data_IF_133849475049
#
_entry.id   IF_133849475049
#
_cell.length_a   1.000
_cell.length_b   1.000
_cell.length_c   1.000
_cell.angle_alpha   90.00
_cell.angle_beta   90.00
_cell.angle_gamma   90.00
#
_symmetry.space_group_name_H-M   'P 1'
#
loop_
_entity.id
_entity.type
_entity.pdbx_description
1 polymer ?
#
# COMPACT_ATOMS: atom_id res chain seq x y z
N UNK A 1 38.28 24.51 -44.84
CA UNK A 1 37.31 23.71 -43.97
C UNK A 1 36.12 25.10 -44.57
N UNK A 2 35.00 23.68 -44.54
CA UNK A 2 33.84 24.43 -46.00
C UNK A 2 32.77 24.65 -44.47
N UNK A 3 32.09 26.01 -44.67
CA UNK A 3 31.02 26.51 -43.71
C UNK A 3 29.89 25.45 -43.59
N UNK A 4 29.73 24.66 -44.70
CA UNK A 4 29.00 23.65 -44.46
C UNK A 4 29.27 22.38 -43.39
N UNK A 5 30.34 22.14 -43.49
CA UNK A 5 31.06 21.32 -42.46
C UNK A 5 30.74 21.50 -41.23
N UNK A 6 30.89 22.93 -40.70
CA UNK A 6 31.42 23.53 -38.96
C UNK A 6 29.56 23.38 -38.57
N UNK A 7 28.99 24.13 -39.65
CA UNK A 7 27.36 24.20 -39.83
C UNK A 7 26.45 22.40 -39.25
N UNK A 8 27.11 21.80 -39.97
CA UNK A 8 26.67 20.43 -39.86
C UNK A 8 26.59 19.76 -38.29
N UNK A 9 28.77 19.83 -38.45
CA UNK A 9 29.37 19.51 -36.67
C UNK A 9 28.23 19.93 -35.49
N UNK A 10 28.01 21.72 -35.68
CA UNK A 10 26.96 22.10 -34.75
C UNK A 10 25.58 21.53 -34.88
N UNK A 11 24.80 21.22 -35.71
CA UNK A 11 23.80 20.94 -35.41
C UNK A 11 23.72 18.97 -35.23
N UNK A 12 24.62 18.52 -35.51
CA UNK A 12 24.45 17.17 -35.30
C UNK A 12 24.82 16.78 -33.69
N UNK A 13 25.99 17.99 -32.95
CA UNK A 13 26.29 17.74 -31.63
C UNK A 13 25.06 18.42 -31.11
N UNK A 14 23.69 19.27 -31.34
CA UNK A 14 22.73 19.93 -30.93
C UNK A 14 21.40 18.61 -31.07
N UNK A 15 21.60 18.21 -32.16
CA UNK A 15 20.76 17.11 -32.17
C UNK A 15 21.48 15.85 -31.04
N UNK A 16 22.49 15.48 -31.05
CA UNK A 16 22.63 14.73 -30.29
C UNK A 16 22.23 14.49 -28.68
N UNK A 17 22.61 15.85 -28.23
CA UNK A 17 22.12 16.46 -27.16
C UNK A 17 20.69 16.90 -26.51
N UNK A 18 20.17 16.38 -27.38
CA UNK A 18 18.36 16.55 -27.22
C UNK A 18 18.02 15.33 -27.27
N UNK A 19 18.27 14.15 -28.44
CA UNK A 19 17.77 13.07 -28.63
C UNK A 19 18.23 11.95 -27.86
N UNK A 20 19.62 12.23 -27.45
CA UNK A 20 20.18 11.31 -25.99
C UNK A 20 19.28 11.34 -25.02
N UNK A 21 18.72 12.09 -24.63
CA UNK A 21 18.26 12.50 -22.85
C UNK A 21 16.72 11.77 -23.54
N UNK A 22 16.12 12.36 -24.25
CA UNK A 22 14.93 11.87 -24.94
C UNK A 22 15.29 10.01 -25.00
N UNK A 23 15.79 9.41 -25.76
CA UNK A 23 16.25 8.04 -25.68
C UNK A 23 15.92 7.59 -24.34
N UNK A 24 16.96 8.36 -23.68
CA UNK A 24 17.30 7.37 -22.43
C UNK A 24 16.26 7.93 -21.05
N UNK A 25 15.31 8.33 -20.79
CA UNK A 25 14.02 8.74 -20.58
C UNK A 25 13.04 8.00 -21.02
N UNK A 26 12.69 7.57 -22.41
CA UNK A 26 11.89 6.70 -23.38
C UNK A 26 12.44 5.45 -22.98
N UNK A 27 13.23 4.94 -22.41
CA UNK A 27 14.01 3.43 -22.48
C UNK A 27 13.83 3.32 -20.93
N UNK A 28 14.06 3.88 -20.03
CA UNK A 28 14.05 3.92 -18.28
C UNK A 28 12.38 3.76 -18.71
N UNK A 29 11.36 4.82 -18.86
CA UNK A 29 10.15 4.19 -18.84
C UNK A 29 9.54 3.56 -19.50
N UNK A 30 9.91 2.62 -20.47
CA UNK A 30 9.79 1.33 -20.94
C UNK A 30 10.16 0.29 -20.11
N UNK A 31 11.53 0.46 -19.73
CA UNK A 31 11.70 -0.89 -18.61
C UNK A 31 10.76 -0.95 -17.78
N UNK A 32 10.09 -0.12 -16.96
CA UNK A 32 9.20 0.14 -15.68
C UNK A 32 8.06 -0.45 -16.30
N UNK A 33 7.86 -0.21 -17.27
CA UNK A 33 6.28 -0.84 -17.52
C UNK A 33 6.62 -1.69 -18.06
N UNK A 34 7.47 -2.45 -18.92
CA UNK A 34 7.78 -4.36 -19.03
C UNK A 34 7.81 -4.94 -17.46
N UNK A 35 8.74 -4.26 -16.45
CA UNK A 35 8.83 -4.32 -15.09
C UNK A 35 7.26 -4.81 -15.11
N UNK A 36 6.47 -3.27 -14.75
CA UNK A 36 5.13 -3.73 -14.09
C UNK A 36 4.05 -4.64 -14.67
N UNK A 37 4.30 -4.43 -15.71
CA UNK A 37 3.48 -5.62 -16.87
C UNK A 37 3.68 -6.99 -16.44
N UNK A 38 4.61 -7.56 -16.04
CA UNK A 38 5.39 -8.93 -15.51
C UNK A 38 4.80 -9.01 -14.45
N UNK A 39 4.54 -8.00 -13.05
CA UNK A 39 4.14 -8.14 -11.82
C UNK A 39 2.39 -8.44 -12.00
N UNK A 40 2.07 -7.56 -12.76
CA UNK A 40 0.38 -7.75 -13.35
C UNK A 40 -0.37 -9.15 -13.95
N UNK A 41 1.03 -9.69 -14.27
CA UNK A 41 0.29 -11.18 -14.90
C UNK A 41 0.72 -12.08 -13.97
N UNK A 42 1.22 -12.07 -12.94
CA UNK A 42 1.15 -12.60 -12.11
C UNK A 42 0.43 -12.36 -10.94
N UNK A 43 0.15 -11.22 -10.47
CA UNK A 43 -1.22 -10.92 -9.88
C UNK A 43 -2.66 -11.43 -10.57
N UNK A 44 -2.96 -11.50 -11.88
CA UNK A 44 -4.17 -11.98 -12.67
C UNK A 44 -4.58 -13.56 -12.16
N UNK A 45 -2.99 -14.58 -12.36
CA UNK A 45 -2.84 -15.39 -12.06
C UNK A 45 -3.20 -15.76 -10.86
N UNK A 46 -3.15 -15.08 -9.68
CA UNK A 46 -3.16 -15.25 -8.16
C UNK A 46 -4.83 -15.11 -8.15
N UNK A 47 -5.51 -13.78 -8.68
CA UNK A 47 -6.78 -13.67 -8.99
C UNK A 47 -7.55 -14.98 -9.46
N UNK A 48 -6.90 -15.23 -10.50
CA UNK A 48 -7.99 -16.44 -11.24
C UNK A 48 -7.94 -17.75 -10.44
N UNK A 49 -6.58 -17.61 -9.74
CA UNK A 49 -6.58 -18.95 -8.38
C UNK A 49 -7.64 -18.74 -7.20
N UNK A 50 -7.64 -17.47 -7.22
CA UNK A 50 -8.85 -17.52 -5.60
C UNK A 50 -10.14 -17.14 -6.80
N UNK A 51 -10.44 -16.57 -7.66
CA UNK A 51 -11.89 -16.64 -8.73
C UNK A 51 -12.49 -17.93 -9.35
N UNK A 52 -11.87 -18.83 -8.93
CA UNK A 52 -12.16 -20.31 -9.27
C UNK A 52 -13.33 -21.12 -8.27
N UNK A 53 -12.77 -19.98 -6.85
CA UNK A 53 -13.58 -20.60 -5.57
C UNK A 53 -14.79 -19.36 -5.21
N UNK A 54 -14.96 -18.24 -6.05
CA UNK A 54 -15.54 -16.61 -5.25
C UNK A 54 -17.06 -16.25 -6.23
N UNK A 55 -17.66 -17.66 -6.51
CA UNK A 55 -18.78 -17.35 -7.18
C UNK A 55 -19.95 -17.49 -6.19
N UNK A 56 -19.75 -16.47 -5.27
CA UNK A 56 -21.16 -16.51 -4.50
C UNK A 56 -20.84 -14.56 -3.89
N UNK A 57 -21.80 -14.21 -4.13
CA UNK A 57 -22.21 -12.77 -3.81
C UNK A 57 -21.13 -11.73 -3.44
N UNK A 58 -21.53 -10.19 -3.67
CA UNK A 58 -21.73 -9.31 -3.35
C UNK A 58 -21.37 -9.04 -1.19
N UNK A 59 -20.68 -8.50 -1.13
CA UNK A 59 -20.14 -7.10 -0.14
C UNK A 59 -18.76 -6.92 0.08
N UNK A 60 -18.59 -5.69 -0.12
CA UNK A 60 -18.01 -4.59 0.11
C UNK A 60 -16.05 -5.39 0.35
N UNK A 61 -15.37 -4.58 0.18
CA UNK A 61 -14.02 -5.28 1.00
C UNK A 61 -13.52 -4.93 1.86
N UNK A 62 -13.76 -6.06 2.32
CA UNK A 62 -13.73 -6.85 3.85
C UNK A 62 -12.12 -7.05 4.18
N UNK A 63 -11.52 -5.81 4.04
CA UNK A 63 -9.89 -5.77 4.68
C UNK A 63 -9.45 -6.86 6.03
N UNK A 64 -9.54 -8.05 5.53
CA UNK A 64 -9.54 -9.07 6.31
C UNK A 64 -7.42 -8.77 7.31
N UNK A 65 -7.56 -7.50 7.53
CA UNK A 65 -6.34 -7.37 8.98
C UNK A 65 -6.41 -8.74 9.39
N UNK A 66 -5.34 -8.92 9.61
CA UNK A 66 -5.11 -10.16 10.60
C UNK A 66 -5.80 -10.12 12.04
N UNK A 67 -6.33 -11.21 12.56
CA UNK A 67 -7.17 -11.74 13.87
C UNK A 67 -6.16 -10.79 14.58
N UNK A 68 -6.69 -9.69 15.43
CA UNK A 68 -6.63 -9.49 16.65
C UNK A 68 -6.63 -10.15 17.46
N UNK A 69 -6.01 -11.30 17.86
CA UNK A 69 -6.36 -12.60 18.93
C UNK A 69 -6.54 -11.86 20.03
N UNK A 70 -5.62 -11.03 20.55
CA UNK A 70 -6.19 -10.39 21.83
C UNK A 70 -6.45 -8.81 21.95
N UNK A 71 -7.87 -8.91 22.57
CA UNK A 71 -8.67 -7.49 22.58
C UNK A 71 -8.20 -6.68 22.98
N UNK A 72 -8.13 -5.49 23.04
CA UNK A 72 -7.60 -4.46 23.57
C UNK A 72 -8.34 -4.29 25.22
N UNK A 73 -8.89 -4.56 25.63
CA UNK A 73 -9.26 -4.12 27.16
C UNK A 73 -8.68 -5.26 27.67
N UNK A 74 -8.16 -7.00 27.28
CA UNK A 74 -7.59 -7.29 27.66
C UNK A 74 -5.80 -7.05 28.09
N UNK A 75 -5.45 -6.11 27.05
CA UNK A 75 -3.85 -5.61 27.49
C UNK A 75 -4.12 -4.40 27.90
N UNK A 76 -5.17 -3.32 28.06
CA UNK A 76 -4.96 -2.14 29.04
C UNK A 76 -5.84 -2.34 30.58
N UNK A 77 -5.90 -3.69 30.51
CA UNK A 77 -6.56 -4.46 31.43
C UNK A 77 -7.77 -3.11 32.22
N UNK A 78 -8.80 -3.38 31.30
CA UNK A 78 -9.76 -2.34 31.79
C UNK A 78 -10.87 -3.42 32.50
N UNK A 79 -11.37 -2.43 33.43
CA UNK A 79 -12.82 -2.83 34.47
C UNK A 79 -13.82 -3.37 33.32
N UNK A 80 -14.67 -4.21 34.46
CA UNK A 80 -15.89 -4.28 33.69
C UNK A 80 -17.20 -3.49 33.34
N UNK A 81 -16.95 -2.52 34.39
CA UNK A 81 -17.91 -0.99 33.93
C UNK A 81 -17.36 -0.50 32.25
N UNK A 82 -15.66 -0.30 32.42
CA UNK A 82 -15.11 0.25 31.31
C UNK A 82 -15.54 -0.48 29.96
N UNK A 83 -15.64 -1.43 30.24
CA UNK A 83 -15.70 -2.92 29.40
C UNK A 83 -17.15 -2.75 28.56
N UNK A 84 -18.39 -2.36 29.21
CA UNK A 84 -19.84 -2.16 28.81
C UNK A 84 -19.71 -0.85 28.07
N UNK A 85 -19.04 0.09 28.72
CA UNK A 85 -19.69 1.36 27.93
C UNK A 85 -18.12 1.30 26.73
N UNK A 86 -17.21 0.48 26.65
CA UNK A 86 -16.52 0.58 25.25
C UNK A 86 -17.48 0.35 24.00
N UNK A 87 -17.21 1.27 23.09
CA UNK A 87 -17.88 1.37 21.88
C UNK A 87 -16.84 -0.09 20.92
N UNK A 88 -15.85 -0.31 21.23
CA UNK A 88 -14.85 -0.92 20.57
C UNK A 88 -15.02 -2.58 21.10
N UNK A 89 -15.68 -2.72 22.23
CA UNK A 89 -16.79 -4.35 22.38
C UNK A 89 -17.91 -4.53 21.73
N UNK A 90 -18.66 -3.18 21.23
CA UNK A 90 -19.99 -4.11 20.47
C UNK A 90 -19.56 -4.07 18.74
N UNK A 91 -18.36 -3.84 18.34
CA UNK A 91 -18.20 -3.56 17.17
C UNK A 91 -16.77 -4.82 17.13
N UNK A 92 -16.55 -6.00 17.26
CA UNK A 92 -15.97 -7.31 17.57
C UNK A 92 -15.27 -7.34 15.62
N UNK A 93 -15.92 -6.78 15.02
CA UNK A 93 -15.28 -6.49 13.33
C UNK A 93 -14.21 -5.51 13.06
N UNK A 94 -14.24 -4.75 14.12
CA UNK A 94 -13.38 -3.35 13.79
C UNK A 94 -12.46 -2.81 15.29
N UNK A 95 -11.04 -2.94 14.73
CA UNK A 95 -10.07 -3.07 15.52
C UNK A 95 -10.18 -1.53 16.61
N UNK A 96 -10.31 -1.58 17.30
CA UNK A 96 -10.39 -0.09 18.23
C UNK A 96 -10.03 1.00 18.18
N UNK A 97 -8.91 1.34 17.68
CA UNK A 97 -8.19 2.60 17.40
C UNK A 97 -9.51 3.01 16.06
N UNK A 98 -10.19 2.20 15.24
CA UNK A 98 -10.68 2.72 14.23
C UNK A 98 -12.29 2.83 14.72
N UNK A 99 -12.46 2.03 15.59
CA UNK A 99 -13.83 2.83 16.41
C UNK A 99 -13.86 3.60 16.97
N UNK A 100 -12.63 4.44 17.72
CA UNK A 100 -12.43 5.16 18.68
C UNK A 100 -11.90 6.40 17.36
N UNK A 101 -11.22 6.46 16.28
CA UNK A 101 -11.59 7.26 15.35
C UNK A 101 -13.08 7.82 14.50
N UNK A 102 -13.83 6.75 14.74
CA UNK A 102 -15.05 7.62 14.13
C UNK A 102 -15.74 7.66 14.94
N UNK A 103 -15.69 7.44 16.43
CA UNK A 103 -16.54 8.33 17.41
C UNK A 103 -15.69 9.64 17.75
N UNK A 104 -14.60 9.43 18.39
CA UNK A 104 -13.50 10.78 18.46
C UNK A 104 -13.39 11.88 17.21
N UNK A 105 -13.36 11.57 16.18
CA UNK A 105 -13.14 12.00 14.97
C UNK A 105 -11.46 12.28 15.07
N UNK A 106 -10.82 12.00 16.24
CA UNK A 106 -9.33 12.10 16.38
C UNK A 106 -8.50 10.99 17.33
N UNK A 107 -7.56 10.17 16.69
CA UNK A 107 -6.64 9.43 17.45
C UNK A 107 -6.18 9.92 19.08
N UNK A 108 -6.82 9.41 20.13
CA UNK A 108 -6.21 9.94 21.30
C UNK A 108 -4.94 9.16 21.29
N UNK A 109 -3.63 10.31 21.88
CA UNK A 109 -2.69 9.62 22.45
C UNK A 109 -2.32 8.41 22.75
N UNK A 110 -3.32 8.18 23.50
CA UNK A 110 -2.94 6.75 24.52
C UNK A 110 -2.73 5.98 23.42
N UNK A 111 -3.31 5.76 22.14
CA UNK A 111 -3.08 4.89 20.76
C UNK A 111 -2.01 4.97 20.39
N UNK A 112 -1.44 6.33 20.49
CA UNK A 112 0.21 5.89 19.53
C UNK A 112 1.20 4.74 19.79
N UNK A 113 1.05 4.21 21.18
CA UNK A 113 1.91 3.80 21.80
C UNK A 113 1.07 2.46 21.98
N UNK A 114 -0.10 1.75 21.25
CA UNK A 114 -0.59 1.06 21.38
C UNK A 114 0.08 -0.22 20.64
N UNK A 115 0.49 -1.49 20.96
CA UNK A 115 0.84 -2.59 20.28
C UNK A 115 -0.01 -2.62 18.59
N UNK A 116 -1.68 -2.65 19.21
CA UNK A 116 -2.47 -2.92 18.26
C UNK A 116 -2.61 -1.80 17.32
N UNK A 117 -2.04 -0.61 17.17
CA UNK A 117 -1.85 0.04 16.42
C UNK A 117 -0.45 0.18 15.81
N UNK A 118 0.46 0.35 16.53
CA UNK A 118 1.32 -0.01 15.71
C UNK A 118 1.73 -0.76 14.63
N UNK A 119 0.93 -2.24 15.21
CA UNK A 119 0.76 -3.65 14.02
C UNK A 119 0.59 -3.03 12.89
N UNK A 120 -1.04 -2.25 12.81
CA UNK A 120 -2.15 -2.23 12.25
C UNK A 120 -1.44 -1.43 11.45
N UNK A 121 -0.75 -0.20 11.89
CA UNK A 121 0.44 0.90 10.82
C UNK A 121 1.25 0.28 10.25
N UNK A 122 2.14 -0.41 11.01
CA UNK A 122 3.30 -1.65 10.43
C UNK A 122 3.05 -1.94 9.10
N UNK A 123 2.11 -3.18 9.12
CA UNK A 123 0.80 -3.27 8.25
C UNK A 123 0.73 -2.43 7.05
N UNK A 124 0.12 -1.33 7.08
CA UNK A 124 0.32 -0.36 6.56
C UNK A 124 1.59 0.42 5.87
N UNK A 125 2.75 -0.10 6.25
CA UNK A 125 4.36 0.49 5.90
C UNK A 125 5.19 -0.56 5.64
N UNK A 126 5.27 -1.95 5.61
CA UNK A 126 5.12 -2.59 5.57
C UNK A 126 5.69 -3.08 4.40
N UNK A 127 6.55 -2.97 3.28
CA UNK A 127 6.69 -3.57 1.85
C UNK A 127 6.39 -5.08 2.73
N UNK A 128 5.56 -6.30 1.54
CA UNK A 128 5.73 -7.32 1.70
C UNK A 128 7.14 -8.03 1.65
N UNK A 129 7.28 -8.77 2.72
CA UNK A 129 8.84 -9.38 2.87
C UNK A 129 8.68 -10.69 3.42
N UNK A 130 8.45 -11.57 2.65
CA UNK A 130 8.03 -12.77 4.08
C UNK A 130 8.93 -14.33 2.77
N UNK A 131 9.58 -14.70 3.47
CA UNK A 131 10.60 -15.57 3.05
C UNK A 131 12.02 -15.32 3.41
N UNK A 132 12.75 -16.12 4.52
CA UNK A 132 12.76 -17.43 4.71
C UNK A 132 12.47 -17.28 6.16
#
# INVERSE_FOLDING_TARGET
MNELEATAVLVALFALRCIAPLVITFTIAYLMNRLVDRWRAEDELLLQEKGELAVEAETAPSIKLPVVTIPCWILRNCDQAMQAECAARQQPGLPCFLVRLRMDGMLPESCTDCPIYIQAKGLAVAPAISGD
#
